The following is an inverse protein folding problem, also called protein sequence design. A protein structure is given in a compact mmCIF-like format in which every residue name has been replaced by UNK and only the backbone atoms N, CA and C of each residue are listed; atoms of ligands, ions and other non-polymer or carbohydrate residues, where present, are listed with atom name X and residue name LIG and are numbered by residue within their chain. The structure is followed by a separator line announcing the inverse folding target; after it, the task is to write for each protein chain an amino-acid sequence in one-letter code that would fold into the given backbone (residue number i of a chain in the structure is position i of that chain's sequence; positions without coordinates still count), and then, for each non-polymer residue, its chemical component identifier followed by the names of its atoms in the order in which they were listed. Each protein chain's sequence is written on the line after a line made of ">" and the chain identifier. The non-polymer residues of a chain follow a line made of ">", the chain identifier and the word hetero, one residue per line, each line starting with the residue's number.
data_IF_261173908890
#
_entry.id   IF_261173908890
#
_cell.length_a   1.000
_cell.length_b   1.000
_cell.length_c   1.000
_cell.angle_alpha   90.00
_cell.angle_beta   90.00
_cell.angle_gamma   90.00
#
_symmetry.space_group_name_H-M   'P 1'
#
loop_
_entity.id
_entity.type
_entity.pdbx_description
1 polymer ?
#
# COMPACT_ATOMS: atom_id res chain seq x y z
N UNK A 1 -6.35 -1.45 14.49
CA UNK A 1 -4.77 -1.60 13.73
C UNK A 1 -4.49 0.14 13.75
N UNK A 2 -3.47 0.97 13.94
CA UNK A 2 -3.46 1.81 13.49
C UNK A 2 -2.96 2.02 12.27
N UNK A 3 -2.92 2.94 11.38
CA UNK A 3 -2.84 3.20 10.15
C UNK A 3 -2.61 4.65 10.14
N UNK A 4 -1.82 4.98 8.67
CA UNK A 4 -0.99 6.39 8.54
C UNK A 4 -1.51 6.60 6.91
N UNK A 5 -1.31 8.15 6.75
CA UNK A 5 -1.89 8.22 5.38
C UNK A 5 -0.93 8.92 4.82
N UNK A 6 -0.11 8.58 3.46
CA UNK A 6 1.34 8.93 2.87
C UNK A 6 0.23 9.78 1.69
N UNK A 7 1.26 10.84 1.79
CA UNK A 7 0.70 12.20 0.52
C UNK A 7 2.12 12.30 0.19
N UNK A 8 2.71 12.36 -1.30
CA UNK A 8 3.59 13.19 -1.77
C UNK A 8 3.41 14.92 -0.99
N UNK A 9 4.02 15.84 -1.35
CA UNK A 9 4.34 17.06 -1.49
C UNK A 9 3.90 17.42 -3.05
N UNK A 10 2.83 18.29 -3.30
CA UNK A 10 2.45 18.26 -4.26
C UNK A 10 3.11 19.23 -5.64
N UNK A 11 4.35 19.49 -5.41
CA UNK A 11 5.32 20.29 -5.95
C UNK A 11 6.61 19.52 -6.75
N UNK A 12 6.39 17.92 -6.00
CA UNK A 12 7.69 16.86 -6.22
C UNK A 12 6.87 15.95 -7.26
N UNK A 13 7.76 15.45 -8.10
CA UNK A 13 7.03 14.04 -8.68
C UNK A 13 6.85 13.27 -7.65
N UNK A 14 6.41 12.29 -8.15
CA UNK A 14 6.02 10.73 -7.17
C UNK A 14 6.28 9.34 -8.44
N UNK A 15 6.78 8.69 -7.99
CA UNK A 15 6.57 7.38 -8.57
C UNK A 15 4.73 6.75 -8.22
N UNK A 16 4.76 6.42 -9.59
CA UNK A 16 3.32 5.38 -9.71
C UNK A 16 3.48 4.18 -9.29
N UNK A 17 2.26 3.45 -9.34
CA UNK A 17 2.00 2.27 -8.50
C UNK A 17 1.03 1.47 -9.98
N UNK A 18 0.62 0.31 -9.68
CA UNK A 18 -0.44 -0.97 -10.63
C UNK A 18 -1.86 -0.38 -9.95
N UNK A 19 -1.76 0.43 -8.97
CA UNK A 19 -3.72 0.46 -8.60
C UNK A 19 -4.03 1.44 -9.80
N UNK A 20 -3.80 1.98 -10.25
CA UNK A 20 -4.05 3.21 -11.07
C UNK A 20 -4.39 2.79 -12.25
N UNK A 21 -3.23 1.77 -13.15
CA UNK A 21 -3.37 0.68 -14.38
C UNK A 21 -4.19 -0.63 -14.24
N UNK A 22 -4.33 -0.68 -13.17
CA UNK A 22 -5.56 -1.76 -12.83
C UNK A 22 -6.97 -1.40 -12.75
N UNK A 23 -6.83 -0.45 -12.13
CA UNK A 23 -8.32 0.38 -12.12
C UNK A 23 -8.98 0.97 -13.41
N UNK A 24 -7.69 1.69 -14.48
CA UNK A 24 -8.57 2.06 -15.48
C UNK A 24 -9.25 0.81 -16.75
N UNK A 25 -7.72 0.10 -16.58
CA UNK A 25 -7.76 -1.47 -17.35
C UNK A 25 -9.07 -2.41 -17.26
N UNK A 26 -9.28 -2.53 -15.56
CA UNK A 26 -10.40 -3.45 -15.19
C UNK A 26 -11.72 -2.70 -14.77
N UNK A 27 -11.90 -1.67 -14.44
CA UNK A 27 -13.04 -0.78 -14.03
C UNK A 27 -13.31 -1.00 -12.70
N UNK A 28 -12.63 -1.74 -11.97
CA UNK A 28 -12.54 -2.16 -10.69
C UNK A 28 -11.97 -1.04 -9.64
N UNK A 29 -12.68 -0.92 -8.29
CA UNK A 29 -11.86 -0.01 -7.35
C UNK A 29 -10.94 -1.04 -6.99
N UNK A 30 -9.32 0.34 -6.78
CA UNK A 30 -8.44 0.03 -6.12
C UNK A 30 -8.27 1.05 -5.27
N UNK A 31 -7.32 0.06 -4.21
CA UNK A 31 -6.53 1.13 -3.00
C UNK A 31 -4.96 0.76 -2.84
N UNK A 32 -4.07 1.72 -3.13
CA UNK A 32 -2.86 1.21 -2.58
C UNK A 32 -2.48 1.68 -1.51
N UNK A 33 -2.07 0.64 -0.29
CA UNK A 33 -1.72 0.49 0.86
C UNK A 33 -0.29 0.05 0.96
N UNK A 34 1.10 0.21 1.65
CA UNK A 34 2.28 -0.19 1.53
C UNK A 34 2.55 -0.32 3.52
N UNK A 35 3.88 -0.91 3.34
CA UNK A 35 4.67 -0.65 4.61
C UNK A 35 5.49 0.45 4.35
N UNK A 36 5.74 1.06 5.29
CA UNK A 36 6.72 2.00 5.40
C UNK A 36 8.43 1.57 4.95
N UNK A 37 8.96 2.15 4.32
CA UNK A 37 10.24 2.00 3.99
C UNK A 37 11.38 3.08 3.52
N UNK A 38 12.73 2.80 4.15
CA UNK A 38 13.28 3.59 3.36
C UNK A 38 14.33 3.56 2.27
N UNK A 39 15.12 3.73 1.80
CA UNK A 39 15.90 3.94 0.77
C UNK A 39 15.38 3.08 0.00
N UNK A 40 13.86 2.35 -0.73
CA UNK A 40 13.73 2.38 -1.72
C UNK A 40 14.88 2.41 -2.97
N UNK A 41 14.62 1.47 -3.89
CA UNK A 41 15.45 0.67 -4.74
C UNK A 41 17.03 0.84 -4.60
N UNK A 42 17.52 0.73 -3.41
CA UNK A 42 18.97 0.58 -2.71
C UNK A 42 19.05 -1.07 -2.92
N UNK A 43 20.38 -1.51 -3.02
CA UNK A 43 20.67 -2.86 -2.60
C UNK A 43 20.62 -3.59 -1.32
N UNK A 44 20.22 -2.43 -0.57
CA UNK A 44 19.62 -3.01 0.93
C UNK A 44 18.84 -1.85 1.75
N UNK A 45 17.28 -2.08 1.61
CA UNK A 45 16.22 -0.98 2.48
C UNK A 45 16.37 -1.40 3.70
N UNK A 46 15.31 -0.96 4.32
CA UNK A 46 14.89 -0.46 5.75
C UNK A 46 13.56 -0.71 6.09
N UNK A 47 13.08 -1.02 7.08
CA UNK A 47 11.49 -1.50 7.26
C UNK A 47 11.44 -1.56 8.73
N UNK A 48 10.35 -0.97 9.29
CA UNK A 48 9.38 -1.43 10.68
C UNK A 48 9.28 -2.80 11.07
N UNK A 49 9.85 -3.86 11.41
CA UNK A 49 9.42 -5.28 11.81
C UNK A 49 8.05 -5.36 12.64
N UNK A 50 7.53 -4.49 13.09
CA UNK A 50 6.13 -4.30 13.64
C UNK A 50 5.21 -4.17 12.33
N UNK A 51 5.41 -3.80 11.22
CA UNK A 51 4.91 -3.30 10.24
C UNK A 51 4.11 -4.41 9.14
N UNK A 52 5.09 -5.54 9.20
CA UNK A 52 4.64 -6.68 8.01
C UNK A 52 3.53 -7.14 8.84
N UNK A 53 3.60 -8.12 10.14
CA UNK A 53 2.37 -8.53 10.83
C UNK A 53 1.57 -7.69 11.05
N UNK A 54 1.41 -6.62 11.14
CA UNK A 54 0.22 -5.10 10.67
C UNK A 54 -0.55 -5.68 9.23
N UNK A 55 0.39 -5.41 8.81
CA UNK A 55 -0.23 -5.78 7.35
C UNK A 55 -0.80 -7.19 6.96
N UNK A 56 -0.24 -8.55 7.09
CA UNK A 56 -1.09 -9.34 7.74
C UNK A 56 -2.41 -9.53 8.06
N UNK A 57 -2.12 -9.33 9.11
CA UNK A 57 -3.63 -8.85 9.58
C UNK A 57 -4.83 -7.79 8.82
N UNK A 58 -4.26 -6.95 8.36
CA UNK A 58 -4.82 -6.35 7.63
C UNK A 58 -5.94 -6.63 5.86
N UNK A 59 -4.41 -7.35 5.51
CA UNK A 59 -4.93 -7.96 4.16
C UNK A 59 -5.87 -9.37 5.15
N UNK A 60 -6.12 -9.83 5.89
CA UNK A 60 -6.70 -11.38 6.36
C UNK A 60 -8.14 -10.63 6.58
N UNK A 61 -7.69 -9.49 7.62
CA UNK A 61 -9.50 -8.83 7.83
C UNK A 61 -10.15 -8.93 6.48
N UNK A 62 -9.25 -7.57 5.38
CA UNK A 62 -9.91 -7.59 4.20
C UNK A 62 -10.80 -8.59 3.45
N UNK A 63 -9.37 -10.04 3.18
CA UNK A 63 -10.20 -11.36 2.63
C UNK A 63 -11.26 -12.33 3.14
N UNK A 64 -11.50 -11.85 4.34
CA UNK A 64 -12.76 -12.64 5.59
C UNK A 64 -14.09 -11.39 5.68
N UNK A 65 -13.75 -10.13 5.11
CA UNK A 65 -15.20 -9.16 5.16
C UNK A 65 -15.79 -9.73 4.12
N UNK A 66 -16.90 -9.92 4.52
CA UNK A 66 -18.74 -10.19 3.18
C UNK A 66 -18.68 -9.24 2.25
N UNK A 67 -17.89 -7.87 2.09
CA UNK A 67 -18.39 -6.99 1.06
C UNK A 67 -17.30 -7.03 -0.41
N UNK A 68 -16.54 -8.19 -0.38
CA UNK A 68 -15.50 -8.91 -1.76
C UNK A 68 -17.12 -9.88 -2.16
N UNK A 69 -17.87 -10.02 -1.92
CA UNK A 69 -19.02 -10.45 -2.59
C UNK A 69 -20.26 -9.46 -3.16
#
# INVERSE_FOLDING_TARGET
>A
TPMQWFVNRSDLACGSTVGPILASRLGVRTIDVGNPMLSMHSAREMCGTADHPRMVKVMEAFYRSDRIA
#
